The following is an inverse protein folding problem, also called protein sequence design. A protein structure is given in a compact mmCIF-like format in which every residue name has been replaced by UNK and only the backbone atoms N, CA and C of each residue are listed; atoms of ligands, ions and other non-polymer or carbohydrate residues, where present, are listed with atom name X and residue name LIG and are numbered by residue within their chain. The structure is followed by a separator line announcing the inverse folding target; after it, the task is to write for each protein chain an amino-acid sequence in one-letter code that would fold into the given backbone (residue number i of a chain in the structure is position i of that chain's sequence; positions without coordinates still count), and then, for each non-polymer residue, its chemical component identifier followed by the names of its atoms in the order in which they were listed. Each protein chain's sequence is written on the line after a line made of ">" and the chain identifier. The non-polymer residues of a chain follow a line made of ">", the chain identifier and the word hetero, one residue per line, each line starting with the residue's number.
data_IF_516285475732
#
_entry.id   IF_516285475732
#
_cell.length_a   1.000
_cell.length_b   1.000
_cell.length_c   1.000
_cell.angle_alpha   90.00
_cell.angle_beta   90.00
_cell.angle_gamma   90.00
#
_symmetry.space_group_name_H-M   'P 1'
#
loop_
_entity.id
_entity.type
_entity.pdbx_description
1 polymer ?
#
# COMPACT_ATOMS: atom_id res chain seq x y z
N UNK A 1 4.71 10.42 6.66
CA UNK A 1 3.23 11.87 6.26
C UNK A 1 1.64 11.13 6.58
N UNK A 2 1.64 9.91 6.02
CA UNK A 2 -0.04 9.14 6.81
C UNK A 2 -0.28 9.25 7.67
N UNK A 3 0.95 8.54 8.93
CA UNK A 3 0.79 8.53 10.05
C UNK A 3 0.29 10.01 10.80
N UNK A 4 0.41 11.22 9.95
CA UNK A 4 -0.18 12.33 10.97
C UNK A 4 -1.58 12.63 11.09
N UNK A 5 -2.37 12.18 10.32
CA UNK A 5 -3.45 11.90 10.23
C UNK A 5 -4.61 10.92 10.68
N UNK A 6 -3.89 9.81 11.30
CA UNK A 6 -4.06 9.09 12.17
C UNK A 6 -3.73 8.91 13.63
N UNK A 7 -4.42 8.30 14.51
CA UNK A 7 -4.37 8.09 15.76
C UNK A 7 -2.87 7.37 16.10
N UNK A 8 -2.18 7.83 16.91
CA UNK A 8 -0.73 7.02 17.24
C UNK A 8 -1.15 5.91 17.82
N UNK A 9 -0.42 4.79 17.54
CA UNK A 9 -0.76 3.55 18.09
C UNK A 9 0.71 3.01 18.33
N UNK A 10 0.94 2.68 19.51
CA UNK A 10 2.10 1.69 20.43
C UNK A 10 2.17 0.28 19.77
N UNK A 11 2.47 0.48 18.42
CA UNK A 11 2.92 -1.45 18.19
C UNK A 11 4.31 -1.34 18.49
N UNK A 12 4.79 -2.63 18.88
CA UNK A 12 6.06 -2.94 18.85
C UNK A 12 6.56 -3.02 17.37
N UNK A 13 7.66 -2.58 17.00
CA UNK A 13 8.28 -2.69 15.19
C UNK A 13 9.64 -3.93 15.69
N UNK A 14 9.56 -4.75 14.92
CA UNK A 14 10.85 -5.67 14.92
C UNK A 14 11.60 -5.65 13.85
N UNK A 15 12.11 -4.38 13.59
CA UNK A 15 12.45 -3.80 12.31
C UNK A 15 14.54 -3.88 12.88
N UNK A 16 15.21 -4.45 12.26
CA UNK A 16 16.74 -4.45 12.85
C UNK A 16 17.48 -2.90 13.21
N UNK A 17 16.83 -2.31 11.78
CA UNK A 17 17.35 -0.99 11.08
C UNK A 17 16.82 0.14 12.12
N UNK A 18 15.47 -0.27 12.41
CA UNK A 18 14.53 1.10 13.02
C UNK A 18 14.57 0.67 14.56
N UNK A 19 16.10 0.96 15.14
CA UNK A 19 15.55 1.16 16.84
C UNK A 19 15.01 2.18 17.22
N UNK A 20 14.42 1.77 18.52
CA UNK A 20 13.29 3.00 19.44
C UNK A 20 13.87 4.41 19.68
N UNK A 21 15.16 4.22 19.53
CA UNK A 21 15.91 5.51 19.39
C UNK A 21 15.84 6.18 18.53
N UNK A 22 15.59 5.64 17.21
CA UNK A 22 15.30 6.16 15.68
C UNK A 22 14.12 7.26 15.92
N UNK A 23 14.49 8.54 15.16
CA UNK A 23 13.78 9.58 14.79
C UNK A 23 12.07 9.42 14.59
N UNK A 24 11.89 8.51 13.83
CA UNK A 24 10.80 7.69 12.81
C UNK A 24 10.04 6.71 13.63
N UNK A 25 10.60 6.29 14.73
CA UNK A 25 10.37 4.92 15.25
C UNK A 25 8.55 5.26 15.64
N UNK A 26 8.10 6.18 15.93
CA UNK A 26 6.62 6.20 16.58
C UNK A 26 6.08 6.22 14.98
N UNK A 27 6.44 7.17 14.12
CA UNK A 27 5.60 6.74 13.08
C UNK A 27 5.57 5.81 12.36
N UNK A 28 7.01 4.69 12.29
CA UNK A 28 6.87 3.43 11.53
C UNK A 28 5.49 2.91 12.38
N UNK A 29 6.09 2.55 13.82
CA UNK A 29 5.31 1.74 14.60
C UNK A 29 3.65 1.56 14.30
N UNK A 30 3.24 3.20 13.81
CA UNK A 30 2.38 3.67 13.77
C UNK A 30 1.96 2.91 12.56
N UNK A 31 2.40 3.43 11.67
CA UNK A 31 1.98 2.79 9.87
C UNK A 31 1.63 1.06 9.77
N UNK A 32 3.12 0.40 10.44
CA UNK A 32 2.89 -1.06 11.10
C UNK A 32 1.81 -1.45 11.33
N UNK A 33 1.06 -0.72 12.82
CA UNK A 33 0.26 -1.49 13.34
C UNK A 33 -1.39 -1.01 12.87
N UNK A 34 -1.64 0.05 11.47
CA UNK A 34 -2.45 -0.18 11.05
C UNK A 34 -2.11 -0.85 9.26
N UNK A 35 -1.09 -1.90 9.27
CA UNK A 35 -1.14 -2.65 7.96
C UNK A 35 -0.87 -1.75 7.16
N UNK A 36 -0.42 -0.49 7.18
CA UNK A 36 0.10 0.06 5.76
C UNK A 36 1.47 -0.26 5.54
N UNK A 37 2.06 -0.66 6.23
CA UNK A 37 3.73 -1.30 6.00
C UNK A 37 3.80 -2.55 6.29
N UNK A 38 4.14 -3.27 5.75
CA UNK A 38 4.88 -4.56 5.63
C UNK A 38 6.40 -4.94 6.00
N UNK A 39 7.25 -3.81 5.57
CA UNK A 39 8.72 -4.30 5.24
C UNK A 39 9.17 -4.95 4.21
N UNK A 40 9.94 -5.67 3.93
CA UNK A 40 10.66 -6.17 2.51
C UNK A 40 10.82 -7.68 3.18
N UNK A 41 10.73 -8.09 4.33
CA UNK A 41 10.36 -9.55 4.48
C UNK A 41 11.46 -10.11 5.15
N UNK A 42 13.14 -9.20 5.16
CA UNK A 42 14.48 -9.79 5.86
C UNK A 42 14.16 -9.04 7.13
N UNK A 43 12.82 -8.21 7.53
CA UNK A 43 13.75 -7.87 9.14
C UNK A 43 13.71 -6.50 9.04
N UNK A 44 14.07 -5.82 7.90
CA UNK A 44 14.92 -4.51 7.49
C UNK A 44 13.59 -3.78 7.02
N UNK A 45 13.62 -2.45 7.69
CA UNK A 45 12.74 -1.07 6.55
C UNK A 45 13.53 -0.51 5.86
N UNK A 46 14.78 -0.45 5.62
CA UNK A 46 15.27 0.54 5.12
C UNK A 46 14.86 2.44 5.37
N UNK A 47 15.01 3.09 6.37
CA UNK A 47 14.38 4.32 6.89
C UNK A 47 14.66 5.36 6.15
N UNK A 48 15.93 5.09 5.39
CA UNK A 48 16.71 6.00 4.37
C UNK A 48 16.24 6.04 3.03
N UNK A 49 16.18 4.37 2.45
CA UNK A 49 16.24 4.01 1.25
C UNK A 49 14.73 5.38 0.30
N UNK A 50 14.93 5.55 -0.94
CA UNK A 50 14.09 6.45 -1.38
C UNK A 50 12.94 5.17 -2.01
N UNK A 51 11.55 5.76 -1.45
CA UNK A 51 10.40 4.80 -2.00
C UNK A 51 10.19 4.99 -3.61
N UNK A 52 9.38 4.28 -4.06
CA UNK A 52 9.73 3.60 -5.43
C UNK A 52 7.56 3.89 -5.53
N UNK A 53 7.59 4.59 -6.65
CA UNK A 53 5.88 4.75 -7.09
C UNK A 53 4.97 3.71 -6.86
N UNK A 54 5.65 1.82 -6.97
CA UNK A 54 5.17 1.42 -6.92
C UNK A 54 4.40 1.10 -5.38
N UNK A 55 5.38 1.43 -4.57
CA UNK A 55 5.14 1.34 -2.92
C UNK A 55 4.20 2.41 -2.36
N UNK A 56 4.60 3.58 -2.69
CA UNK A 56 3.98 4.96 -2.46
C UNK A 56 2.04 4.68 -2.68
N UNK A 57 2.06 4.47 -3.69
CA UNK A 57 0.76 3.97 -4.24
C UNK A 57 -0.10 2.59 -3.27
N UNK A 58 0.81 1.42 -3.28
CA UNK A 58 1.07 0.57 -2.30
C UNK A 58 0.20 0.68 -1.00
N UNK A 59 1.05 1.85 -0.09
CA UNK A 59 0.55 2.60 0.70
C UNK A 59 -0.70 3.55 0.85
N UNK A 60 -0.48 4.02 -0.20
CA UNK A 60 -2.09 4.99 0.30
C UNK A 60 -2.89 4.14 -0.26
N UNK A 61 -2.99 3.24 -1.13
CA UNK A 61 -4.25 2.20 -1.40
C UNK A 61 -4.48 1.85 0.36
N UNK A 62 -3.62 1.39 0.73
CA UNK A 62 -3.68 0.58 2.08
C UNK A 62 -4.29 1.48 3.19
N UNK A 63 -3.78 2.98 2.97
CA UNK A 63 -4.33 3.92 4.15
C UNK A 63 -5.84 4.53 3.58
N UNK A 64 -6.44 4.36 2.44
CA UNK A 64 -7.54 4.88 1.56
C UNK A 64 -8.24 3.72 1.99
N UNK A 65 -7.88 2.21 2.32
CA UNK A 65 -8.90 1.01 2.67
C UNK A 65 -9.33 0.39 0.79
N UNK A 66 -8.30 0.80 0.05
CA UNK A 66 -8.75 0.55 -1.54
C UNK A 66 -7.53 -0.66 -1.80
N UNK A 67 -8.50 -1.69 -2.49
CA UNK A 67 -7.96 -3.17 -2.50
C UNK A 67 -7.77 -2.83 -4.28
N UNK A 68 -8.44 -1.92 -4.58
CA UNK A 68 -8.60 -2.83 -6.40
C UNK A 68 -9.17 -4.10 -6.90
N UNK A 69 -10.04 -3.80 -7.83
CA UNK A 69 -10.45 -5.02 -9.18
C UNK A 69 -9.74 -5.75 -9.62
N UNK A 70 -8.85 -6.93 -8.80
CA UNK A 70 -7.94 -7.58 -9.34
C UNK A 70 -8.55 -8.64 -10.57
N UNK A 71 -9.83 -8.73 -10.73
CA UNK A 71 -10.14 -9.80 -11.56
C UNK A 71 -9.98 -8.41 -13.12
N UNK A 72 -10.86 -7.81 -13.01
CA UNK A 72 -10.94 -6.23 -14.20
C UNK A 72 -9.64 -5.52 -14.13
N UNK A 73 -8.48 -5.82 -13.12
CA UNK A 73 -7.94 -5.38 -13.76
C UNK A 73 -6.69 -6.29 -14.08
N UNK A 74 -6.76 -7.69 -13.97
CA UNK A 74 -5.67 -8.86 -14.96
C UNK A 74 -6.50 -8.88 -15.71
N UNK A 75 -7.96 -8.82 -16.45
CA UNK A 75 -8.39 -8.70 -17.64
C UNK A 75 -8.05 -7.32 -18.96
N UNK A 76 -7.18 -6.59 -18.68
CA UNK A 76 -6.63 -5.73 -18.92
C UNK A 76 -7.65 -4.40 -18.80
N UNK A 77 -8.80 -4.16 -17.65
CA UNK A 77 -9.21 -2.90 -17.46
C UNK A 77 -8.53 -1.64 -16.63
N UNK A 78 -8.73 -0.86 -16.74
CA UNK A 78 -8.16 0.44 -16.21
C UNK A 78 -6.17 0.90 -17.24
N UNK A 79 -5.69 1.88 -16.23
CA UNK A 79 -4.82 2.63 -17.07
C UNK A 79 -3.67 1.83 -17.18
N UNK A 80 -3.07 1.70 -18.00
CA UNK A 80 -1.87 0.76 -18.03
C UNK A 80 -0.16 2.08 -18.49
N UNK A 81 0.73 1.23 -18.16
CA UNK A 81 2.70 1.94 -18.31
C UNK A 81 2.95 1.04 -18.80
N UNK A 82 3.87 1.33 -19.43
CA UNK A 82 4.97 0.55 -20.14
C UNK A 82 6.05 -0.06 -19.09
N UNK A 83 6.14 0.55 -18.20
CA UNK A 83 7.30 0.27 -17.22
C UNK A 83 6.58 -0.97 -16.57
N UNK A 84 5.60 -0.90 -16.14
CA UNK A 84 4.44 -1.83 -15.67
C UNK A 84 4.19 -2.95 -16.41
N UNK A 85 4.50 -4.28 -15.89
CA UNK A 85 4.07 -5.38 -17.23
C UNK A 85 2.64 -5.76 -16.10
N UNK A 86 2.51 -6.87 -16.98
CA UNK A 86 1.10 -7.97 -16.44
C UNK A 86 1.45 -8.69 -15.23
N UNK A 87 2.81 -9.43 -15.37
CA UNK A 87 3.62 -9.77 -13.93
C UNK A 87 3.68 -9.15 -12.95
N UNK A 88 3.99 -7.59 -12.88
CA UNK A 88 4.90 -6.76 -11.82
C UNK A 88 3.85 -6.95 -10.41
N UNK A 89 4.18 -7.51 -9.78
CA UNK A 89 4.35 -7.34 -8.32
C UNK A 89 3.26 -6.48 -7.86
N UNK A 90 3.40 -4.85 -8.14
CA UNK A 90 2.91 -3.72 -7.96
C UNK A 90 1.39 -3.38 -8.96
N UNK A 91 1.11 -4.16 -9.91
CA UNK A 91 0.21 -3.85 -10.67
C UNK A 91 -1.43 -3.11 -10.54
N UNK A 92 -1.58 -3.84 -9.57
CA UNK A 92 -3.13 -3.76 -8.96
C UNK A 92 -2.91 -2.48 -8.64
N UNK A 93 -1.60 -2.08 -7.55
CA UNK A 93 -1.65 -0.93 -6.84
C UNK A 93 -1.77 0.28 -7.63
N UNK A 94 -0.74 0.08 -8.73
CA UNK A 94 -0.43 0.85 -9.21
C UNK A 94 -1.74 1.23 -10.37
N UNK A 95 -2.59 0.26 -11.00
CA UNK A 95 -3.55 0.76 -11.63
C UNK A 95 -5.08 1.14 -10.91
N UNK A 96 -4.89 0.75 -9.52
CA UNK A 96 -5.94 1.24 -8.55
C UNK A 96 -5.64 2.54 -8.85
N UNK A 97 -4.58 2.84 -7.91
CA UNK A 97 -4.04 4.52 -7.69
C UNK A 97 -3.88 5.52 -9.03
N UNK A 98 -4.48 4.73 -10.15
CA UNK A 98 -4.23 5.73 -11.44
C UNK A 98 -5.41 5.65 -12.05
N UNK A 99 -6.30 4.76 -11.55
CA UNK A 99 -7.62 4.73 -12.76
C UNK A 99 -8.59 5.59 -11.98
N UNK A 100 -9.13 5.82 -12.83
CA UNK A 100 -10.55 7.12 -12.23
C UNK A 100 -12.42 5.91 -12.27
N UNK A 101 -12.55 6.08 -11.22
CA UNK A 101 -13.43 4.83 -11.19
C UNK A 101 -14.74 4.77 -9.92
N UNK A 102 -15.70 4.16 -9.99
CA UNK A 102 -16.58 4.14 -8.84
C UNK A 102 -16.46 2.34 -8.41
N UNK A 103 -16.92 2.21 -7.10
CA UNK A 103 -16.29 0.90 -6.86
C UNK A 103 -17.34 0.43 -5.52
N UNK A 104 -17.47 -0.89 -5.34
CA UNK A 104 -18.00 -1.44 -4.36
C UNK A 104 -17.28 -2.06 -3.46
N UNK A 105 -17.22 -3.31 -2.54
CA UNK A 105 -16.94 -4.32 -1.81
C UNK A 105 -17.61 -5.28 -2.42
N UNK A 106 -16.96 -6.74 -2.57
CA UNK A 106 -17.61 -7.82 -2.46
C UNK A 106 -18.32 -8.35 -1.40
N UNK A 107 -18.84 -9.51 -1.04
CA UNK A 107 -19.54 -9.55 0.07
C UNK A 107 -18.27 -9.64 1.05
N UNK A 108 -17.06 -10.47 0.67
CA UNK A 108 -16.25 -10.68 2.21
C UNK A 108 -15.64 -9.29 2.67
N UNK A 109 -15.42 -8.49 1.52
CA UNK A 109 -14.97 -7.26 1.97
C UNK A 109 -12.98 -7.29 1.80
N UNK A 110 -12.98 -8.32 0.87
CA UNK A 110 -11.64 -8.90 0.25
C UNK A 110 -11.50 -8.22 -1.00
N UNK A 111 -11.93 -7.35 -1.63
CA UNK A 111 -11.64 -7.33 -3.16
C UNK A 111 -12.92 -5.96 -3.42
N UNK A 112 -12.24 -5.40 -4.01
CA UNK A 112 -13.00 -4.18 -4.81
C UNK A 112 -13.81 -4.86 -5.91
N UNK A 113 -14.95 -4.34 -6.57
CA UNK A 113 -15.43 -4.72 -7.67
C UNK A 113 -15.73 -3.36 -8.58
N UNK A 114 -15.16 -2.91 -9.64
CA UNK A 114 -15.24 -1.56 -10.30
C UNK A 114 -16.56 -1.52 -10.77
N UNK A 115 -17.73 -0.26 -11.02
CA UNK A 115 -18.48 -0.03 -11.70
C UNK A 115 -18.85 1.00 -12.13
N UNK A 116 -17.74 2.18 -12.36
CA UNK A 116 -17.76 2.78 -13.55
C UNK A 116 -16.25 3.24 -13.92
N UNK A 117 -15.85 3.40 -15.04
CA UNK A 117 -14.95 3.74 -15.55
C UNK A 117 -14.75 4.57 -16.32
#
# INVERSE_FOLDING_TARGET
>A
ICTRFAKASSGSVSFTDVPETHWAYSSISTAVSYGWILGDGTGKFNPDAKITRTEAAAIVNRVLGRLGDSAAIKAGVGKRFPDVSESFWGLIDVVEATTNHGYRFDASRQNEIWTQL
#
